data_IF_244509643776
#
_entry.id   IF_244509643776
#
_cell.length_a   1.000
_cell.length_b   1.000
_cell.length_c   1.000
_cell.angle_alpha   90.00
_cell.angle_beta   90.00
_cell.angle_gamma   90.00
#
_symmetry.space_group_name_H-M   'P 1'
#
loop_
_entity.id
_entity.type
_entity.pdbx_description
1 polymer ?
#
# COMPACT_ATOMS: atom_id res chain seq x y z
N UNK A 1 10.52 13.79 -18.94
CA UNK A 1 9.88 13.46 -17.93
C UNK A 1 9.07 14.44 -17.37
N UNK A 2 7.73 14.22 -16.71
CA UNK A 2 6.91 14.63 -16.15
C UNK A 2 7.02 15.30 -15.22
N UNK A 3 6.66 16.60 -14.74
CA UNK A 3 6.58 17.08 -13.10
C UNK A 3 5.36 16.15 -12.27
N UNK A 4 6.20 16.03 -11.01
CA UNK A 4 4.90 15.80 -10.03
C UNK A 4 4.05 17.16 -9.57
N UNK A 5 2.88 16.74 -9.70
CA UNK A 5 2.43 17.85 -9.36
C UNK A 5 1.53 17.39 -7.40
N UNK A 6 1.12 18.26 -6.76
CA UNK A 6 1.27 17.94 -5.56
C UNK A 6 -0.74 19.01 -5.07
N UNK A 7 -1.44 18.03 -5.23
CA UNK A 7 -2.58 18.47 -4.89
C UNK A 7 -3.95 17.85 -3.98
N UNK A 8 -4.81 18.66 -3.49
CA UNK A 8 -5.86 18.50 -2.50
C UNK A 8 -7.22 18.55 -3.48
N UNK A 9 -8.42 17.28 -2.95
CA UNK A 9 -9.37 16.96 -3.05
C UNK A 9 -9.98 16.78 -1.84
N UNK A 10 -11.22 17.23 -2.02
CA UNK A 10 -11.84 17.30 -0.76
C UNK A 10 -12.85 15.79 -0.77
N UNK A 11 -12.81 15.39 -0.46
CA UNK A 11 -13.80 13.67 -0.46
C UNK A 11 -14.70 14.20 1.35
N UNK A 12 -15.60 13.92 1.08
CA UNK A 12 -16.80 14.55 2.16
C UNK A 12 -16.26 15.53 2.79
N UNK A 13 -16.19 15.38 4.30
CA UNK A 13 -15.91 16.29 5.11
C UNK A 13 -14.14 16.16 5.31
N UNK A 14 -13.17 15.77 4.29
CA UNK A 14 -11.55 15.62 4.49
C UNK A 14 -11.07 16.33 3.71
N UNK A 15 -10.34 16.58 3.76
CA UNK A 15 -9.35 17.00 2.70
C UNK A 15 -7.89 16.15 2.46
N UNK A 16 -7.89 15.06 1.10
CA UNK A 16 -7.51 14.15 0.51
C UNK A 16 -6.12 15.03 -0.46
N UNK A 17 -5.29 14.80 0.38
CA UNK A 17 -3.71 14.87 -0.25
C UNK A 17 -3.22 13.83 -1.63
N UNK A 18 -3.23 14.11 -2.30
CA UNK A 18 -2.64 13.40 -3.55
C UNK A 18 -1.27 13.70 -4.34
N UNK A 19 -0.43 12.87 -5.04
CA UNK A 19 0.78 13.28 -5.91
C UNK A 19 0.04 12.95 -6.92
N UNK A 20 0.43 13.55 -8.60
CA UNK A 20 -0.29 13.66 -9.97
C UNK A 20 0.88 13.41 -10.70
N UNK A 21 0.98 12.42 -11.61
CA UNK A 21 2.38 13.07 -12.63
C UNK A 21 1.75 12.12 -13.89
N UNK A 22 2.05 12.68 -14.82
CA UNK A 22 2.15 12.08 -16.30
C UNK A 22 0.90 12.37 -17.08
N UNK A 23 0.89 12.05 -18.21
CA UNK A 23 -0.57 12.79 -19.24
C UNK A 23 -1.82 11.98 -19.41
N UNK A 24 -2.70 12.79 -18.80
CA UNK A 24 -4.44 12.88 -18.48
C UNK A 24 -4.96 11.18 -19.44
N UNK A 25 -4.15 11.16 -20.46
CA UNK A 25 -4.81 10.83 -21.64
C UNK A 25 -4.16 9.26 -21.45
N UNK A 26 -3.14 8.81 -20.91
CA UNK A 26 -2.61 7.82 -20.57
C UNK A 26 -3.36 6.90 -19.40
N UNK A 27 -3.15 5.40 -19.81
CA UNK A 27 -3.70 4.48 -18.48
C UNK A 27 -3.28 4.77 -17.26
N UNK A 28 -4.27 4.96 -16.35
CA UNK A 28 -4.13 5.52 -14.83
C UNK A 28 -3.42 3.88 -14.11
N UNK A 29 -2.45 4.82 -13.15
CA UNK A 29 -2.39 3.90 -12.03
C UNK A 29 -2.57 4.61 -11.12
N UNK A 30 -3.28 4.09 -9.46
CA UNK A 30 -3.68 4.24 -8.63
C UNK A 30 -2.78 3.68 -7.64
N UNK A 31 -2.06 4.76 -6.88
CA UNK A 31 -0.98 3.63 -5.79
C UNK A 31 -1.40 3.85 -4.44
N UNK A 32 -1.71 2.70 -3.68
CA UNK A 32 -1.92 2.84 -2.34
C UNK A 32 -1.23 2.32 -1.66
N UNK A 33 -0.50 3.04 -0.65
CA UNK A 33 0.48 3.26 -0.04
C UNK A 33 0.34 2.32 1.12
N UNK A 34 0.81 1.95 2.08
CA UNK A 34 0.74 1.27 3.60
C UNK A 34 1.67 2.01 4.51
N UNK A 35 1.54 1.28 6.28
CA UNK A 35 2.09 1.86 7.28
C UNK A 35 3.53 1.61 7.17
N UNK A 36 4.25 3.14 7.48
CA UNK A 36 3.85 4.09 8.20
C UNK A 36 3.93 5.10 7.21
N UNK A 37 3.94 4.93 5.65
CA UNK A 37 4.26 5.62 4.81
C UNK A 37 3.01 6.60 4.12
N UNK A 38 3.27 7.59 3.11
CA UNK A 38 2.72 7.73 2.34
C UNK A 38 2.64 7.77 1.10
N UNK A 39 2.45 8.78 0.33
CA UNK A 39 1.88 8.68 -1.12
C UNK A 39 4.14 8.77 -1.64
N UNK A 40 4.15 9.49 -0.67
CA UNK A 40 6.14 9.92 -0.60
C UNK A 40 6.65 8.77 -0.77
N UNK A 41 6.45 7.03 -0.48
CA UNK A 41 7.19 6.14 -0.84
C UNK A 41 7.37 5.65 -2.31
N UNK A 42 6.01 6.29 -3.02
CA UNK A 42 5.86 6.63 -4.64
C UNK A 42 6.94 7.12 -5.27
N UNK A 43 7.17 8.18 -4.94
CA UNK A 43 8.18 9.53 -5.57
C UNK A 43 9.23 9.28 -6.58
N UNK A 44 10.03 8.18 -6.39
CA UNK A 44 10.78 7.70 -7.28
C UNK A 44 9.82 6.73 -8.26
N UNK A 45 9.03 5.82 -8.70
CA UNK A 45 8.38 5.06 -9.01
C UNK A 45 7.41 5.83 -9.70
N UNK A 46 7.11 6.90 -9.74
CA UNK A 46 5.66 8.00 -9.89
C UNK A 46 6.99 8.82 -11.07
N UNK A 47 7.87 9.05 -11.07
CA UNK A 47 8.78 9.76 -12.05
C UNK A 47 9.40 8.53 -13.27
N UNK A 48 9.84 7.57 -12.52
CA UNK A 48 10.16 6.59 -13.90
C UNK A 48 8.69 6.21 -14.78
N UNK A 49 7.86 5.67 -13.95
CA UNK A 49 6.61 5.64 -14.66
C UNK A 49 5.77 6.73 -15.72
N UNK A 50 5.70 8.32 -15.10
CA UNK A 50 5.06 9.17 -15.63
C UNK A 50 5.18 9.51 -16.94
N UNK A 51 6.53 8.90 -17.91
CA UNK A 51 5.94 8.78 -19.38
C UNK A 51 5.32 8.31 -20.12
N UNK A 52 4.96 7.15 -18.92
CA UNK A 52 3.84 6.01 -20.02
C UNK A 52 2.69 6.09 -19.56
N UNK A 53 2.47 6.25 -18.29
CA UNK A 53 1.25 6.22 -17.31
C UNK A 53 0.58 7.43 -16.31
N UNK A 54 -0.57 7.93 -16.49
CA UNK A 54 -1.16 8.73 -15.55
C UNK A 54 -0.92 7.95 -14.39
N UNK A 55 -0.34 8.53 -13.52
CA UNK A 55 -0.14 8.24 -11.98
C UNK A 55 -0.95 9.16 -10.71
N UNK A 56 -1.44 8.43 -10.17
CA UNK A 56 -2.26 9.11 -9.28
C UNK A 56 -1.77 8.20 -7.57
N UNK A 57 -1.38 9.02 -6.54
CA UNK A 57 -1.06 8.59 -5.17
C UNK A 57 -1.76 9.15 -4.40
N UNK A 58 -2.81 8.99 -3.57
CA UNK A 58 -3.11 9.35 -2.63
C UNK A 58 -2.65 9.33 -1.31
N UNK A 59 -3.04 10.44 -0.51
CA UNK A 59 -2.78 9.57 1.26
C UNK A 59 -3.62 9.67 1.83
N UNK A 60 -4.07 8.34 2.62
CA UNK A 60 -4.82 7.97 3.38
C UNK A 60 -5.37 9.39 4.86
N UNK A 61 -6.42 9.33 5.32
CA UNK A 61 -7.11 10.33 6.43
C UNK A 61 -6.02 9.56 7.49
N UNK A 62 -4.89 10.42 7.87
CA UNK A 62 -3.89 10.03 9.53
C UNK A 62 -2.72 9.79 9.08
N UNK A 63 -2.40 9.75 7.47
CA UNK A 63 -1.33 10.18 7.10
C UNK A 63 -1.03 10.71 5.94
N UNK A 64 0.34 11.38 6.03
CA UNK A 64 1.22 12.22 4.73
C UNK A 64 0.53 13.75 5.19
N UNK A 65 0.04 13.82 4.52
CA UNK A 65 -0.83 15.76 3.74
C UNK A 65 -2.14 15.77 3.91
N UNK A 66 -2.90 14.90 3.90
CA UNK A 66 -4.02 14.61 4.38
C UNK A 66 -4.36 15.02 5.53
N UNK A 67 -5.86 14.84 5.53
CA UNK A 67 -6.59 15.43 6.58
C UNK A 67 -6.57 14.40 7.86
N UNK A 68 -6.25 14.40 9.12
CA UNK A 68 -5.84 13.93 9.88
C UNK A 68 -6.80 14.24 11.28
N UNK A 69 -8.27 13.52 11.42
CA UNK A 69 -8.96 14.13 11.97
C UNK A 69 -8.80 13.25 13.69
N UNK A 70 -9.27 13.21 14.99
CA UNK A 70 -9.23 12.58 15.71
C UNK A 70 -9.79 11.50 15.76
N UNK A 71 -9.89 10.18 16.36
CA UNK A 71 -10.29 8.99 16.52
C UNK A 71 -11.76 8.96 16.93
N UNK A 72 -12.52 10.14 17.11
CA UNK A 72 -13.74 10.63 17.82
C UNK A 72 -14.22 11.45 16.13
N UNK A 73 -13.83 11.89 15.74
CA UNK A 73 -14.25 12.40 14.40
C UNK A 73 -14.29 11.75 13.25
N UNK A 74 -13.58 10.82 12.99
CA UNK A 74 -12.97 9.52 12.39
C UNK A 74 -12.53 8.52 12.43
N UNK A 75 -13.07 7.51 12.19
CA UNK A 75 -13.06 6.21 12.69
C UNK A 75 -12.50 5.25 11.87
N UNK A 76 -11.21 5.09 12.29
CA UNK A 76 -9.75 4.52 11.64
C UNK A 76 -10.25 2.93 11.37
N UNK A 77 -10.59 2.38 10.37
CA UNK A 77 -11.07 1.24 10.03
C UNK A 77 -10.34 1.02 8.42
N UNK A 78 -9.72 -0.31 7.86
CA UNK A 78 -9.88 -0.49 6.78
C UNK A 78 -11.09 -0.18 5.90
N UNK A 79 -11.99 -0.61 6.27
CA UNK A 79 -13.58 -0.40 5.85
C UNK A 79 -13.61 0.94 4.93
N UNK A 80 -13.48 2.04 6.29
CA UNK A 80 -13.32 3.36 6.27
C UNK A 80 -12.54 3.87 5.70
N UNK A 81 -11.53 3.72 5.16
CA UNK A 81 -10.43 4.17 4.37
C UNK A 81 -10.84 3.48 3.15
N UNK A 82 -11.42 2.56 3.09
CA UNK A 82 -11.47 1.43 1.67
C UNK A 82 -12.73 2.68 0.89
N UNK A 83 -13.71 2.87 1.70
CA UNK A 83 -14.99 3.93 1.75
C UNK A 83 -14.28 5.18 0.73
N UNK A 84 -13.28 5.95 1.89
CA UNK A 84 -12.64 6.97 1.75
C UNK A 84 -12.22 7.14 0.38
N UNK A 85 -11.35 5.59 -0.11
CA UNK A 85 -10.93 6.21 -1.82
C UNK A 85 -11.77 5.92 -2.52
N UNK A 86 -13.14 5.22 -2.31
CA UNK A 86 -13.80 5.30 -3.37
C UNK A 86 -14.81 6.60 -3.63
N UNK A 87 -14.86 6.79 -2.52
CA UNK A 87 -14.99 8.90 -2.76
C UNK A 87 -13.95 9.17 -3.78
N UNK A 88 -12.70 9.23 -3.32
CA UNK A 88 -11.50 9.79 -3.77
C UNK A 88 -11.38 9.59 -5.16
N UNK A 89 -11.94 8.59 -5.65
CA UNK A 89 -11.93 7.61 -6.92
C UNK A 89 -12.86 8.32 -7.94
N UNK A 90 -13.95 8.63 -7.17
CA UNK A 90 -15.51 9.32 -7.62
C UNK A 90 -15.41 10.67 -7.82
N UNK A 91 -14.40 11.47 -7.01
CA UNK A 91 -14.44 12.71 -6.84
C UNK A 91 -13.59 13.43 -8.10
N UNK A 92 -12.38 12.35 -8.72
CA UNK A 92 -11.82 12.51 -9.70
C UNK A 92 -12.64 11.70 -10.76
N UNK A 93 -13.30 10.91 -11.14
CA UNK A 93 -13.83 10.53 -11.94
C UNK A 93 -13.32 9.36 -12.78
N UNK A 94 -12.08 9.23 -11.82
CA UNK A 94 -11.30 7.59 -12.21
C UNK A 94 -12.44 6.22 -12.64
N UNK A 95 -11.98 5.76 -14.37
CA UNK A 95 -13.76 4.88 -14.46
C UNK A 95 -12.90 3.83 -14.98
N UNK A 96 -11.64 3.85 -14.89
CA UNK A 96 -10.74 2.31 -14.67
C UNK A 96 -9.53 2.46 -14.91
N UNK A 97 -8.83 1.67 -14.24
CA UNK A 97 -7.00 2.12 -13.45
C UNK A 97 -6.48 0.66 -13.18
N UNK A 98 -5.11 0.25 -13.49
CA UNK A 98 -4.11 -0.58 -12.19
C UNK A 98 -4.09 -0.21 -10.96
N UNK A 99 -4.75 -1.10 -10.40
CA UNK A 99 -4.65 -0.87 -8.92
C UNK A 99 -3.15 -1.36 -8.59
N UNK A 100 -2.54 -0.14 -7.57
CA UNK A 100 -0.98 -0.52 -7.22
C UNK A 100 -1.46 -0.92 -5.89
N UNK A 101 -0.85 -2.05 -5.11
CA UNK A 101 -1.19 -1.99 -3.80
C UNK A 101 0.33 -2.13 -2.85
N UNK A 102 0.70 -1.58 -1.82
CA UNK A 102 1.89 -1.69 -0.99
C UNK A 102 0.94 -1.66 0.85
N UNK A 103 1.79 -2.67 1.48
CA UNK A 103 1.39 -3.23 2.47
C UNK A 103 0.03 -2.71 3.07
N UNK A 104 -0.65 -1.60 4.02
CA UNK A 104 -2.06 -1.47 4.12
C UNK A 104 -3.35 -1.12 2.74
N UNK A 105 -2.29 -0.75 1.55
CA UNK A 105 -2.61 -0.85 0.20
C UNK A 105 -3.39 -1.75 -0.16
N UNK A 106 -3.04 -2.74 0.49
CA UNK A 106 -3.45 -3.85 0.08
C UNK A 106 -5.32 -4.55 0.47
N UNK A 107 -5.23 -4.63 2.11
CA UNK A 107 -6.62 -4.51 2.23
C UNK A 107 -7.48 -3.53 2.01
N UNK A 108 -7.36 -1.76 1.73
CA UNK A 108 -7.93 -1.29 1.35
C UNK A 108 -8.02 -1.45 -0.19
N UNK A 109 -7.14 -1.54 -1.04
CA UNK A 109 -7.45 -1.44 -2.30
C UNK A 109 -8.35 -2.94 -2.92
N UNK A 110 -8.17 -4.32 -1.85
CA UNK A 110 -8.73 -5.30 -2.57
C UNK A 110 -10.12 -5.21 -1.91
N UNK A 111 -10.48 -4.53 -1.07
CA UNK A 111 -11.91 -3.74 -0.86
C UNK A 111 -12.82 -3.24 -1.85
N UNK A 112 -12.15 -2.58 -2.51
CA UNK A 112 -12.33 -2.21 -3.45
C UNK A 112 -12.66 -2.83 -4.76
N UNK A 113 -11.56 -3.69 -5.39
CA UNK A 113 -11.37 -4.69 -5.74
C UNK A 113 -12.93 -5.58 -5.89
N UNK A 114 -13.20 -5.96 -5.17
CA UNK A 114 -14.11 -6.55 -4.48
C UNK A 114 -15.69 -5.63 -4.94
N UNK A 115 -15.80 -4.92 -4.49
CA UNK A 115 -16.55 -3.68 -4.35
C UNK A 115 -17.00 -3.60 -6.05
N UNK A 116 -16.68 -2.78 -6.88
CA UNK A 116 -16.25 -2.12 -8.02
C UNK A 116 -14.88 -3.01 -9.47
N UNK A 117 -14.97 -4.46 -9.09
CA UNK A 117 -14.57 -5.29 -10.00
C UNK A 117 -13.98 -4.50 -11.39
N UNK A 118 -15.07 -3.72 -11.81
CA UNK A 118 -15.21 -2.52 -13.05
C UNK A 118 -14.39 -1.80 -13.37
N UNK A 119 -13.83 -1.45 -12.23
CA UNK A 119 -12.99 -0.28 -12.71
C UNK A 119 -11.44 -0.71 -12.92
N UNK A 120 -11.21 -2.21 -12.13
CA UNK A 120 -9.72 -2.68 -12.05
C UNK A 120 -9.32 -3.35 -13.47
N UNK A 121 -8.24 -2.81 -14.03
CA UNK A 121 -7.76 -3.28 -15.34
C UNK A 121 -6.72 -3.95 -15.03
N UNK A 122 -5.62 -3.59 -14.39
CA UNK A 122 -4.92 -4.91 -13.66
C UNK A 122 -4.46 -5.00 -12.18
N UNK A 123 -4.28 -5.53 -11.49
CA UNK A 123 -3.44 -5.44 -9.96
C UNK A 123 -1.91 -5.60 -10.26
N UNK A 124 -1.06 -4.57 -9.23
CA UNK A 124 0.00 -4.60 -8.85
C UNK A 124 -0.14 -4.97 -7.70
N UNK A 125 0.85 -5.60 -6.81
CA UNK A 125 0.71 -5.96 -5.97
C UNK A 125 2.29 -6.01 -5.38
N UNK A 126 2.64 -5.21 -4.07
CA UNK A 126 3.88 -4.82 -3.44
C UNK A 126 3.97 -5.11 -2.28
N UNK A 127 4.88 -5.91 -1.80
CA UNK A 127 4.74 -5.95 -0.46
C UNK A 127 3.08 -5.88 0.34
N UNK A 128 2.42 -6.60 -0.18
CA UNK A 128 1.46 -6.72 0.26
C UNK A 128 0.76 -8.03 0.69
N UNK A 129 0.13 -8.47 1.45
CA UNK A 129 -0.58 -9.62 1.50
C UNK A 129 -2.34 -10.29 1.53
N UNK A 130 -2.54 -11.32 0.69
CA UNK A 130 -3.60 -11.80 0.76
C UNK A 130 -3.99 -13.56 1.40
N UNK A 131 -2.73 -13.72 2.17
CA UNK A 131 -2.70 -15.05 2.57
C UNK A 131 -1.86 -15.42 3.46
N UNK A 132 -2.70 -16.58 4.07
CA UNK A 132 -1.77 -17.00 5.85
C UNK A 132 -0.08 -17.57 5.78
N UNK A 133 0.07 -17.67 4.66
CA UNK A 133 1.28 -18.11 4.92
C UNK A 133 2.15 -16.90 4.88
N UNK A 134 1.67 -15.68 3.69
CA UNK A 134 2.47 -14.41 3.81
C UNK A 134 2.94 -14.12 4.69
N UNK A 135 2.12 -14.00 6.53
CA UNK A 135 2.61 -13.39 7.66
C UNK A 135 3.65 -13.54 8.07
N UNK A 136 4.81 -12.97 8.37
CA UNK A 136 5.93 -13.21 9.12
C UNK A 136 5.78 -13.03 10.40
N UNK A 137 6.89 -13.70 11.01
CA UNK A 137 7.24 -13.55 12.43
C UNK A 137 6.90 -12.25 13.20
N UNK A 138 7.77 -11.40 12.30
CA UNK A 138 7.55 -10.21 12.65
C UNK A 138 6.66 -9.24 13.02
N UNK A 139 5.40 -9.79 12.75
CA UNK A 139 3.93 -9.14 13.07
C UNK A 139 3.53 -9.93 14.22
N UNK A 140 4.12 -10.66 15.37
CA UNK A 140 3.95 -11.23 16.30
C UNK A 140 3.30 -10.18 17.43
N UNK A 141 3.92 -9.02 17.57
CA UNK A 141 3.46 -8.15 18.73
C UNK A 141 2.18 -7.11 18.00
N UNK A 142 1.71 -7.28 16.95
CA UNK A 142 0.68 -6.64 16.63
C UNK A 142 -0.86 -7.81 16.56
N UNK A 143 -0.52 -9.20 16.49
CA UNK A 143 -1.19 -10.15 15.93
C UNK A 143 -1.78 -10.30 17.90
N UNK A 144 -0.40 -10.83 18.77
CA UNK A 144 -0.96 -10.36 20.29
C UNK A 144 -1.85 -9.20 20.89
N UNK A 145 -1.54 -8.32 20.11
CA UNK A 145 -2.57 -6.64 20.14
C UNK A 145 -3.74 -6.82 19.75
N UNK A 146 -4.24 -7.78 18.25
CA UNK A 146 -5.52 -8.16 17.81
C UNK A 146 -5.88 -9.22 18.70
N UNK A 147 -4.79 -10.13 19.16
CA UNK A 147 -5.84 -11.11 20.42
C UNK A 147 -6.47 -10.91 21.30
N UNK A 148 -5.19 -9.63 21.87
CA UNK A 148 -5.96 -9.48 23.67
C UNK A 148 -5.34 -8.44 23.59
N UNK A 149 -6.48 -7.55 23.80
CA UNK A 149 -6.16 -5.45 24.05
C UNK A 149 -5.93 -5.56 25.31
N UNK A 150 -4.62 -5.63 25.48
CA UNK A 150 -4.12 -5.44 26.96
C UNK A 150 -3.26 -3.84 27.16
N UNK A 151 -2.37 -3.64 28.49
CA UNK A 151 -1.52 -2.45 28.20
C UNK A 151 -0.48 -3.32 27.95
N UNK A 152 0.14 -4.62 28.26
CA UNK A 152 1.44 -5.13 27.71
C UNK A 152 1.79 -5.14 25.98
N UNK A 153 0.35 -5.53 25.78
CA UNK A 153 0.21 -5.72 23.93
C UNK A 153 -0.22 -4.81 23.21
N UNK A 154 -0.51 -4.06 24.19
CA UNK A 154 -0.15 -2.03 23.22
C UNK A 154 1.14 -1.98 23.45
N UNK A 155 1.92 -1.96 24.57
CA UNK A 155 3.05 -1.45 24.13
C UNK A 155 3.82 -2.04 23.43
N UNK A 156 3.52 -3.38 23.30
CA UNK A 156 4.23 -4.22 22.19
C UNK A 156 3.95 -3.33 20.77
N UNK A 157 2.73 -2.92 20.25
CA UNK A 157 2.04 -2.31 18.78
C UNK A 157 2.41 -1.18 18.89
N UNK A 158 2.97 -0.52 20.11
CA UNK A 158 3.15 0.82 19.76
C UNK A 158 5.06 0.57 19.83
N UNK A 159 5.78 -0.43 19.96
CA UNK A 159 6.64 -0.43 19.53
C UNK A 159 7.16 -0.47 17.70
N UNK A 160 6.32 -0.11 17.09
CA UNK A 160 5.88 -0.20 15.45
C UNK A 160 6.22 1.71 15.33
N UNK A 161 5.69 2.09 16.16
CA UNK A 161 6.04 3.42 15.81
C UNK A 161 6.78 4.07 16.34
N UNK A 162 8.10 3.44 16.91
CA UNK A 162 9.19 3.93 17.82
C UNK A 162 10.12 4.21 15.99
N UNK A 163 11.22 5.25 15.99
CA UNK A 163 12.06 5.74 15.15
C UNK A 163 13.13 4.40 14.34
N UNK A 164 13.67 3.13 15.70
CA UNK A 164 14.22 2.43 15.23
C UNK A 164 13.57 1.51 14.46
N UNK A 165 12.07 1.22 14.61
CA UNK A 165 11.51 0.27 14.05
C UNK A 165 10.79 0.84 12.60
N UNK A 166 10.51 1.75 12.73
CA UNK A 166 10.82 2.99 11.11
C UNK A 166 11.72 2.47 10.69
N UNK A 167 12.94 3.10 10.88
CA UNK A 167 14.11 2.99 9.96
C UNK A 167 14.71 1.37 9.64
N UNK A 168 14.11 0.40 10.73
CA UNK A 168 14.37 -0.70 10.37
C UNK A 168 13.43 -1.64 9.26
N UNK A 169 11.94 -0.82 9.60
CA UNK A 169 11.08 -1.31 8.23
C UNK A 169 12.23 -0.94 6.52
N UNK A 170 12.62 0.11 6.29
CA UNK A 170 13.28 0.81 5.12
C UNK A 170 14.93 -0.25 5.37
N UNK A 171 15.96 -0.34 6.25
CA UNK A 171 17.24 -0.67 6.03
C UNK A 171 16.74 -2.35 6.14
N UNK A 172 15.77 -3.32 6.69
CA UNK A 172 15.97 -4.65 6.67
C UNK A 172 15.72 -5.36 6.11
N UNK A 173 16.74 -6.21 5.20
CA UNK A 173 16.69 -7.21 3.87
C UNK A 173 16.57 -6.63 2.83
N UNK A 174 17.40 -4.93 2.71
CA UNK A 174 17.77 -4.42 1.97
C UNK A 174 18.88 -4.83 1.21
N UNK A 175 19.42 -4.99 -0.01
CA UNK A 175 19.99 -5.52 -0.67
C UNK A 175 21.73 -4.45 -0.71
N UNK A 176 21.46 -3.19 -1.06
CA UNK A 176 22.51 -2.15 -0.64
C UNK A 176 21.64 -0.33 0.51
N UNK A 177 22.49 -0.93 1.27
CA UNK A 177 21.99 0.06 2.45
C UNK A 177 22.61 1.75 2.06
N UNK A 178 23.31 2.26 1.57
CA UNK A 178 23.66 2.95 0.71
C UNK A 178 22.75 3.70 -0.10
N UNK A 179 22.33 2.80 -0.44
CA UNK A 179 20.88 3.49 -1.49
C UNK A 179 19.71 3.88 -0.70
N UNK A 180 19.60 3.52 0.55
CA UNK A 180 18.05 4.06 1.09
C UNK A 180 18.61 5.35 1.93
N UNK A 181 17.51 5.66 1.19
CA UNK A 181 17.55 7.41 1.68
C UNK A 181 16.93 7.66 3.38
N UNK A 182 17.76 8.20 4.27
CA UNK A 182 17.39 8.88 5.33
C UNK A 182 16.20 9.93 5.22
N UNK A 183 15.53 10.36 4.49
CA UNK A 183 14.16 10.98 4.11
C UNK A 183 13.32 10.26 3.70
N UNK A 184 13.21 9.37 3.74
CA UNK A 184 12.30 8.06 3.49
C UNK A 184 11.59 7.98 5.26
N UNK A 185 12.27 7.34 5.89
CA UNK A 185 12.16 6.80 7.19
C UNK A 185 11.67 7.92 8.13
N UNK A 186 12.71 9.27 8.11
CA UNK A 186 12.90 10.48 8.47
C UNK A 186 11.48 11.16 8.76
N UNK A 187 10.98 11.25 7.29
CA UNK A 187 9.72 11.91 6.80
C UNK A 187 8.29 11.12 7.49
N UNK A 188 8.33 9.78 7.28
CA UNK A 188 7.16 9.15 7.81
C UNK A 188 7.32 8.88 9.61
N UNK A 189 8.60 9.18 10.23
CA UNK A 189 8.63 9.20 12.13
C UNK A 189 7.89 10.83 11.96
N UNK A 190 8.44 11.78 11.27
CA UNK A 190 7.65 13.39 11.30
C UNK A 190 5.94 12.80 11.16
N UNK A 191 5.55 12.42 10.56
CA UNK A 191 4.21 12.10 10.44
C UNK A 191 3.53 11.32 11.75
N UNK A 192 4.31 10.35 12.07
CA UNK A 192 4.02 9.33 13.34
C UNK A 192 3.55 10.53 14.65
N UNK A 193 4.76 11.33 14.47
CA UNK A 193 5.04 12.29 16.11
C UNK A 193 4.03 12.96 15.71
N UNK A 194 3.01 12.96 14.93
CA UNK A 194 1.75 14.39 15.20
C UNK A 194 1.10 14.01 16.31
N UNK A 195 0.78 14.72 17.43
CA UNK A 195 -0.19 14.47 18.26
C UNK A 195 -1.30 13.93 18.12
N UNK A 196 -1.41 12.78 18.48
CA UNK A 196 -3.15 11.68 18.47
C UNK A 196 -2.78 11.12 17.55
N UNK A 197 -1.24 10.76 16.53
CA UNK A 197 -1.36 9.75 15.75
C UNK A 197 -1.29 8.59 16.03
N UNK A 198 -0.47 8.33 17.12
CA UNK A 198 -0.29 6.88 17.81
C UNK A 198 -1.69 6.21 18.05
N UNK A 199 -2.50 7.19 18.68
CA UNK A 199 -4.22 6.22 18.68
C UNK A 199 -4.58 5.83 17.37
N UNK A 200 -4.58 7.19 16.10
CA UNK A 200 -4.77 6.52 15.03
C UNK A 200 -3.93 5.22 14.38
N UNK A 201 -2.97 5.06 14.81
CA UNK A 201 -2.25 4.01 14.15
C UNK A 201 -2.58 2.45 15.08
N UNK A 202 -2.96 2.72 16.42
CA UNK A 202 -3.04 1.96 17.21
C UNK A 202 -5.19 1.20 17.03
N UNK A 203 -5.78 2.07 16.53
CA UNK A 203 -7.13 1.64 15.80
C UNK A 203 -7.01 1.10 14.66
N UNK A 204 -5.98 1.40 13.84
CA UNK A 204 -5.50 -0.06 12.84
C UNK A 204 -4.86 -0.78 12.65
N UNK A 205 -4.06 -0.76 13.81
CA UNK A 205 -3.36 -1.92 14.41
C UNK A 205 -4.65 -2.94 14.73
N UNK A 206 -5.15 -2.44 15.50
CA UNK A 206 -6.70 -3.25 16.12
C UNK A 206 -7.24 -4.21 14.98
N UNK A 207 -7.70 -3.23 14.08
CA UNK A 207 -8.71 -3.16 13.04
C UNK A 207 -8.09 -4.56 11.69
N UNK A 208 -6.48 -4.36 12.16
CA UNK A 208 -6.25 -5.30 10.59
C UNK A 208 -6.74 -6.80 11.25
N UNK A 209 -6.84 -7.20 12.34
CA UNK A 209 -7.69 -8.38 12.11
C UNK A 209 -8.85 -8.97 11.36
N UNK A 210 -9.61 -7.83 10.99
CA UNK A 210 -10.70 -7.89 10.05
C UNK A 210 -10.59 -8.33 8.66
N UNK A 211 -9.37 -7.73 8.47
CA UNK A 211 -8.83 -8.06 6.93
C UNK A 211 -8.50 -9.68 6.37
N UNK A 212 -7.82 -10.38 7.47
CA UNK A 212 -7.92 -11.95 7.79
C UNK A 212 -9.13 -12.50 7.82
N UNK A 213 -9.82 -12.26 7.87
CA UNK A 213 -11.53 -12.55 8.26
C UNK A 213 -12.20 -12.83 6.37
N UNK A 214 -11.50 -11.73 5.66
CA UNK A 214 -11.84 -11.24 4.35
C UNK A 214 -11.30 -11.76 3.30
N UNK A 215 -10.05 -12.54 3.77
CA UNK A 215 -8.89 -13.43 2.94
C UNK A 215 -9.92 -14.26 1.27
N UNK A 216 -11.09 -15.45 2.33
CA UNK A 216 -12.15 -15.81 1.15
C UNK A 216 -12.50 -15.56 0.24
N UNK A 217 -13.10 -14.10 0.43
CA UNK A 217 -13.69 -12.99 0.01
C UNK A 217 -12.82 -12.21 -1.43
N UNK A 218 -11.63 -11.72 -0.88
CA UNK A 218 -10.49 -11.95 -1.82
C UNK A 218 -10.31 -12.72 -2.50
N UNK A 219 -9.87 -13.81 -2.03
CA UNK A 219 -9.71 -15.68 -2.95
C UNK A 219 -10.80 -15.37 -4.04
N UNK A 220 -11.91 -15.35 -3.33
CA UNK A 220 -13.17 -15.45 -4.20
C UNK A 220 -13.17 -14.62 -5.70
N UNK A 221 -12.95 -13.29 -5.17
CA UNK A 221 -13.29 -12.42 -6.02
C UNK A 221 -11.30 -12.43 -7.19
N UNK A 222 -10.68 -13.21 -6.80
CA UNK A 222 -9.29 -13.30 -7.47
C UNK A 222 -9.65 -14.24 -8.80
N UNK A 223 -10.52 -15.49 -8.06
CA UNK A 223 -10.72 -16.88 -8.98
C UNK A 223 -12.13 -16.21 -9.69
N UNK A 224 -13.01 -15.78 -9.46
CA UNK A 224 -13.89 -14.63 -10.43
C UNK A 224 -13.62 -14.36 -11.17
N UNK A 225 -12.69 -12.71 -11.04
CA UNK A 225 -12.42 -12.01 -12.26
C UNK A 225 -11.30 -12.12 -12.27
N UNK A 226 -9.98 -12.47 -12.08
CA UNK A 226 -9.06 -13.20 -12.60
C UNK A 226 -8.36 -12.24 -13.52
N UNK A 227 -8.22 -10.79 -12.35
CA UNK A 227 -7.50 -9.41 -12.95
C UNK A 227 -6.15 -9.95 -13.15
N UNK A 228 -6.09 -9.16 -14.07
CA UNK A 228 -4.28 -9.25 -15.20
C UNK A 228 -3.51 -8.77 -13.66
N UNK A 229 -2.64 -10.20 -13.45
CA UNK A 229 -1.79 -9.75 -11.90
C UNK A 229 -0.39 -9.46 -12.15
N UNK A 230 0.58 -8.58 -11.72
CA UNK A 230 2.04 -8.88 -10.97
C UNK A 230 2.13 -8.51 -9.79
N UNK A 231 2.99 -9.76 -9.11
CA UNK A 231 3.10 -8.68 -7.61
C UNK A 231 4.82 -8.77 -7.79
N UNK A 232 5.22 -7.53 -7.21
CA UNK A 232 6.84 -7.35 -7.02
C UNK A 232 6.90 -7.59 -5.66
N UNK A 233 7.61 -7.91 -4.78
CA UNK A 233 7.83 -7.96 -3.78
C UNK A 233 9.75 -8.45 -3.16
N UNK A 234 9.90 -7.36 -1.98
CA UNK A 234 10.97 -7.84 -1.65
C UNK A 234 11.01 -9.32 -0.50
N UNK A 235 12.15 -9.95 -1.61
CA UNK A 235 12.19 -11.73 -1.14
C UNK A 235 12.84 -11.75 0.49
N UNK A 236 13.40 -10.93 0.89
CA UNK A 236 13.54 -10.46 2.58
C UNK A 236 12.58 -10.07 3.36
N UNK A 237 11.65 -9.60 3.02
CA UNK A 237 10.63 -9.32 3.96
C UNK A 237 10.06 -10.11 4.72
N UNK A 238 10.22 -9.25 6.21
CA UNK A 238 10.04 -10.18 7.34
C UNK A 238 8.90 -10.30 7.70
N UNK A 239 8.04 -8.92 7.48
CA UNK A 239 6.48 -8.71 7.55
C UNK A 239 5.27 -9.72 6.36
N UNK A 240 5.50 -9.46 5.38
CA UNK A 240 5.24 -9.75 3.87
C UNK A 240 6.28 -10.78 3.50
N UNK A 241 5.84 -12.10 3.74
CA UNK A 241 6.88 -13.66 3.40
C UNK A 241 6.51 -13.54 2.24
N UNK A 242 7.50 -14.06 0.97
CA UNK A 242 7.45 -14.58 -0.19
C UNK A 242 6.41 -15.75 -0.86
N UNK A 243 6.14 -16.43 0.39
CA UNK A 243 4.88 -17.17 0.13
C UNK A 243 3.93 -16.98 0.02
N UNK A 244 3.60 -15.77 0.79
CA UNK A 244 2.58 -14.73 0.52
C UNK A 244 2.30 -14.63 -0.82
N UNK A 245 3.26 -14.06 -1.90
CA UNK A 245 3.68 -13.45 -3.26
C UNK A 245 3.09 -14.59 -3.97
N UNK A 246 3.85 -15.85 -3.71
CA UNK A 246 3.65 -17.19 -4.29
C UNK A 246 1.90 -17.41 -4.44
N UNK A 247 0.90 -17.43 -3.34
CA UNK A 247 0.01 -17.37 -3.25
C UNK A 247 -1.01 -17.15 -4.05
N UNK A 248 -1.04 -16.13 -4.37
CA UNK A 248 -1.58 -15.39 -5.39
C UNK A 248 -1.64 -16.18 -6.96
N UNK A 249 -0.96 -16.95 -6.96
CA UNK A 249 -1.02 -17.87 -8.15
C UNK A 249 -1.81 -19.19 -8.11
N UNK A 250 -2.58 -19.60 -6.39
CA UNK A 250 -3.70 -20.50 -6.02
C UNK A 250 -4.85 -19.84 -6.59
N UNK A 251 -5.20 -18.57 -6.97
CA UNK A 251 -6.33 -18.27 -7.35
C UNK A 251 -6.55 -17.32 -8.59
N UNK A 252 -4.98 -16.73 -9.26
CA UNK A 252 -5.03 -16.15 -10.44
C UNK A 252 -4.15 -17.05 -11.26
N UNK A 253 -4.59 -17.60 -12.27
CA UNK A 253 -3.69 -18.68 -13.04
C UNK A 253 -2.76 -18.10 -13.99
N UNK A 254 -2.64 -17.37 -14.09
CA UNK A 254 -1.62 -16.36 -14.59
C UNK A 254 -0.69 -15.37 -14.21
N UNK A 255 -0.64 -15.20 -12.95
CA UNK A 255 -0.42 -14.23 -12.20
C UNK A 255 1.50 -14.38 -12.02
N UNK A 256 1.77 -13.01 -12.34
CA UNK A 256 3.59 -13.11 -12.87
C UNK A 256 3.72 -12.57 -11.35
N UNK A 257 5.09 -12.88 -10.70
CA UNK A 257 5.48 -13.02 -8.98
C UNK A 257 7.08 -12.96 -9.65
N UNK A 258 8.01 -12.11 -9.63
CA UNK A 258 8.61 -10.89 -9.20
C UNK A 258 9.31 -10.69 -7.86
N UNK A 259 10.13 -11.41 -7.55
CA UNK A 259 11.09 -11.06 -6.45
C UNK A 259 12.21 -10.54 -6.05
N UNK A 260 12.05 -9.11 -6.06
CA UNK A 260 13.13 -8.60 -5.93
C UNK A 260 14.13 -9.06 -4.70
N UNK A 261 15.49 -8.94 -5.00
CA UNK A 261 16.21 -8.89 -3.74
C UNK A 261 16.21 -7.61 -2.50
N UNK A 262 15.44 -7.21 -2.10
CA UNK A 262 15.00 -6.20 -1.29
C UNK A 262 14.36 -6.59 0.22
N UNK A 263 14.11 -5.70 0.59
CA UNK A 263 13.27 -5.93 1.57
C UNK A 263 11.76 -5.37 1.88
N UNK A 264 11.40 -4.97 3.23
CA UNK A 264 9.75 -4.47 2.77
C UNK A 264 9.26 -3.09 1.95
N UNK A 265 10.42 -1.69 1.91
CA UNK A 265 10.64 -0.93 1.44
C UNK A 265 11.10 -1.10 0.12
N UNK A 266 11.01 -2.25 -0.59
CA UNK A 266 12.20 -2.77 -2.12
C UNK A 266 12.14 -1.28 -3.01
N UNK A 267 11.16 -0.54 -3.09
CA UNK A 267 11.26 0.36 -4.01
C UNK A 267 11.93 2.12 -3.23
N UNK A 268 12.90 1.87 -2.05
CA UNK A 268 13.81 2.74 -1.71
C UNK A 268 15.01 2.51 -2.91
N UNK A 269 15.19 1.40 -2.77
CA UNK A 269 16.19 0.97 -3.68
C UNK A 269 16.54 0.16 -4.91
N UNK A 270 14.77 -0.27 -5.51
CA UNK A 270 14.56 -0.97 -6.97
C UNK A 270 13.17 -0.46 -7.47
N UNK A 271 13.37 0.96 -7.69
CA UNK A 271 12.51 1.64 -7.74
C UNK A 271 12.24 1.41 -9.99
N UNK A 272 13.76 1.70 -10.10
CA UNK A 272 14.14 1.16 -11.55
C UNK A 272 14.04 -0.04 -11.84
N UNK A 273 13.96 -1.12 -11.30
CA UNK A 273 13.86 -2.36 -11.79
C UNK A 273 12.51 -2.96 -11.63
N UNK A 274 11.59 -2.25 -10.60
CA UNK A 274 10.10 -2.24 -10.34
C UNK A 274 9.34 -1.73 -11.92
N UNK A 275 9.55 -0.57 -11.98
CA UNK A 275 9.26 0.58 -13.12
C UNK A 275 9.38 -0.46 -14.46
N UNK A 276 10.60 -0.95 -14.81
CA UNK A 276 11.09 -1.67 -15.62
C UNK A 276 10.05 -3.37 -16.25
N UNK A 277 10.00 -3.74 -14.32
CA UNK A 277 8.90 -4.92 -14.75
C UNK A 277 7.35 -4.78 -15.35
N UNK A 278 6.68 -3.40 -14.33
CA UNK A 278 5.89 -2.99 -14.60
C UNK A 278 5.63 -2.91 -16.09
N UNK A 279 6.14 -2.16 -17.00
CA UNK A 279 6.27 -1.66 -18.13
C UNK A 279 6.09 -2.92 -19.04
N UNK A 280 7.23 -3.98 -19.10
CA UNK A 280 7.09 -5.17 -19.66
C UNK A 280 5.65 -6.27 -19.10
N UNK A 281 5.50 -6.23 -18.20
CA UNK A 281 3.65 -6.23 -17.87
C UNK A 281 2.92 -5.92 -18.25
N UNK A 282 2.61 -4.97 -18.30
CA UNK A 282 1.43 -3.89 -18.47
C UNK A 282 1.54 -3.89 -20.40
N UNK A 283 2.75 -3.85 -20.89
CA UNK A 283 2.89 -3.91 -22.63
C UNK A 283 2.08 -5.47 -23.11
N UNK A 284 2.98 -6.16 -22.30
CA UNK A 284 2.54 -7.75 -22.70
C UNK A 284 0.81 -7.60 -22.33
N UNK A 285 0.14 -7.51 -21.67
CA UNK A 285 -1.53 -7.48 -21.48
C UNK A 285 -1.92 -6.08 -22.12
N UNK A 286 -1.15 -5.70 -23.25
CA UNK A 286 -1.84 -4.40 -23.69
C UNK A 286 -2.86 -3.34 -23.41
N UNK A 287 -2.05 -3.13 -21.81
CA UNK A 287 -2.31 -1.83 -21.12
C UNK A 287 -1.52 -0.56 -21.21
N UNK A 288 -0.89 -0.51 -22.39
CA UNK A 288 0.66 0.28 -22.69
C UNK A 288 -0.01 1.34 -23.63
#
# INVERSE_FOLDING_TARGET
>A
MYTQNFKTVKVDALDIFYREAGGKNKPVILLLHGFPSSSHMYRDLINDLSADYHLIAPDYPGFGQSSSPSPSGYSYSFDNLAITINHFIDALNLKKFILYVQDYGGPVGFRIAVQRPELIQALIVQNANAYNEGLGDALEPLVNYIKNQNAETEHGARGFLSFDTVKWLYTDGAEDLVKISPDGYTTDQYYLNRPGNDEIQLALFRNYGTNLSLYDEWHSYFRKCQPPTLVISGKNDKLFLAAGAEGFKKDITDAQINLLNGGHFVLEEKHAEAASVIRSFLSAKGIA
#
